data_IF_118279410358
#
_entry.id   IF_118279410358
#
_cell.length_a   1.000
_cell.length_b   1.000
_cell.length_c   1.000
_cell.angle_alpha   90.00
_cell.angle_beta   90.00
_cell.angle_gamma   90.00
#
_symmetry.space_group_name_H-M   'P 1'
#
loop_
_entity.id
_entity.type
_entity.pdbx_description
1 polymer ?
#
# COMPACT_ATOMS: atom_id res chain seq x y z
N UNK A 1 23.04 2.50 -11.31
CA UNK A 1 22.09 2.39 -10.45
C UNK A 1 20.95 2.40 -11.44
N UNK A 2 20.26 1.34 -11.78
CA UNK A 2 18.73 1.09 -12.49
C UNK A 2 17.89 1.18 -11.26
N UNK A 3 17.20 2.29 -11.01
CA UNK A 3 16.37 2.68 -10.08
C UNK A 3 15.31 1.32 -10.17
N UNK A 4 13.97 1.43 -8.92
CA UNK A 4 13.61 -0.08 -9.19
C UNK A 4 12.06 0.82 -9.64
N UNK A 5 11.04 0.26 -10.73
CA UNK A 5 9.92 0.56 -11.00
C UNK A 5 9.23 0.65 -9.91
N UNK A 6 8.04 1.59 -9.66
CA UNK A 6 7.20 2.05 -8.43
C UNK A 6 6.18 2.58 -9.09
N UNK A 7 5.04 1.75 -8.85
CA UNK A 7 3.55 2.69 -9.05
C UNK A 7 2.66 3.14 -7.47
N UNK A 8 2.46 4.71 -7.99
CA UNK A 8 1.91 5.33 -6.70
C UNK A 8 0.08 5.22 -6.77
N UNK A 9 -0.39 4.61 -5.99
CA UNK A 9 -2.27 4.61 -6.55
C UNK A 9 -2.36 5.28 -5.07
N UNK A 10 -3.52 6.39 -5.48
CA UNK A 10 -4.47 6.72 -4.62
C UNK A 10 -5.59 7.13 -4.46
N UNK A 11 -6.07 6.44 -3.42
CA UNK A 11 -7.61 5.88 -3.56
C UNK A 11 -8.38 7.17 -2.24
N UNK A 12 -9.74 7.40 -2.89
CA UNK A 12 -10.15 8.69 -1.47
C UNK A 12 -11.78 7.32 -1.45
N UNK A 13 -11.91 7.57 -0.34
CA UNK A 13 -13.19 6.75 0.22
C UNK A 13 -14.09 8.08 1.11
N UNK A 14 -15.29 8.44 0.84
CA UNK A 14 -16.29 9.17 1.66
C UNK A 14 -16.14 8.82 3.56
N UNK A 15 -15.85 9.49 3.98
CA UNK A 15 -16.16 9.59 5.50
C UNK A 15 -17.38 10.13 6.06
N UNK A 16 -18.16 9.03 6.26
CA UNK A 16 -19.13 9.09 6.65
C UNK A 16 -19.42 9.60 8.23
N UNK A 17 -18.14 10.00 8.75
CA UNK A 17 -18.09 10.18 10.76
C UNK A 17 -18.90 9.44 11.31
N UNK A 18 -18.95 8.25 11.02
CA UNK A 18 -19.65 6.84 11.80
C UNK A 18 -18.48 6.78 12.98
N UNK A 19 -18.94 6.54 14.32
CA UNK A 19 -18.33 6.45 15.31
C UNK A 19 -16.93 5.47 15.21
N UNK A 20 -17.84 4.19 14.47
CA UNK A 20 -16.70 3.16 14.20
C UNK A 20 -15.74 3.46 12.86
N UNK A 21 -15.87 4.00 12.06
CA UNK A 21 -14.75 5.31 11.12
C UNK A 21 -13.55 5.75 11.98
N UNK A 22 -14.49 6.92 13.21
CA UNK A 22 -13.54 7.33 14.46
C UNK A 22 -12.48 6.49 14.82
N UNK A 23 -13.10 5.60 15.58
CA UNK A 23 -12.17 4.49 15.99
C UNK A 23 -10.89 3.92 15.36
N UNK A 24 -10.86 4.23 14.13
CA UNK A 24 -9.28 3.27 13.34
C UNK A 24 -8.75 4.68 13.02
N UNK A 25 -7.60 3.95 13.75
CA UNK A 25 -6.08 4.74 13.61
C UNK A 25 -5.58 5.51 12.24
N UNK A 26 -4.91 6.33 12.42
CA UNK A 26 -3.88 6.96 10.56
C UNK A 26 -2.66 5.90 10.77
N UNK A 27 -2.49 5.95 9.87
CA UNK A 27 -1.10 5.13 9.45
C UNK A 27 -0.35 6.38 8.66
N UNK A 28 0.58 6.77 9.68
CA UNK A 28 1.71 7.86 9.10
C UNK A 28 2.58 7.41 8.55
N UNK A 29 2.27 6.45 7.22
CA UNK A 29 3.46 6.33 6.23
C UNK A 29 4.38 4.89 7.02
N UNK A 30 3.87 3.79 6.65
CA UNK A 30 4.78 2.46 7.30
C UNK A 30 5.03 1.93 6.40
N UNK A 31 6.68 2.16 5.91
CA UNK A 31 7.36 1.22 5.00
C UNK A 31 7.31 -0.11 5.45
N UNK A 32 7.47 -1.00 4.48
CA UNK A 32 7.69 -2.31 4.26
C UNK A 32 9.19 -2.24 5.28
N UNK A 33 10.10 -2.00 5.39
CA UNK A 33 10.93 -2.13 6.01
C UNK A 33 10.99 -2.20 7.82
N UNK A 34 10.18 -1.53 8.02
CA UNK A 34 9.32 -1.15 9.51
C UNK A 34 8.97 -2.39 9.90
N UNK A 35 8.16 -2.68 9.36
CA UNK A 35 6.91 -3.39 9.87
C UNK A 35 6.51 -5.00 9.00
N UNK A 36 7.82 -5.72 8.40
CA UNK A 36 7.55 -6.71 7.33
C UNK A 36 6.58 -7.48 7.86
N UNK A 37 6.35 -8.47 8.71
CA UNK A 37 5.45 -8.63 9.64
C UNK A 37 3.78 -8.73 8.77
N UNK A 38 3.32 -7.53 9.12
CA UNK A 38 2.05 -6.76 8.29
C UNK A 38 2.08 -7.21 7.04
N UNK A 39 2.98 -6.73 6.30
CA UNK A 39 3.11 -6.56 4.87
C UNK A 39 2.97 -7.98 4.34
N UNK A 40 3.61 -8.98 4.63
CA UNK A 40 3.44 -10.63 4.56
C UNK A 40 2.31 -11.06 4.88
N UNK A 41 1.87 -10.87 6.06
CA UNK A 41 0.26 -11.59 6.22
C UNK A 41 -1.03 -10.81 4.81
N UNK A 42 -0.46 -9.05 4.57
CA UNK A 42 -1.10 -8.67 3.89
C UNK A 42 -1.03 -9.22 2.39
N UNK A 43 0.05 -9.42 1.83
CA UNK A 43 0.14 -10.13 0.81
C UNK A 43 -0.11 -11.39 0.70
N UNK A 44 -0.20 -12.48 1.73
CA UNK A 44 -0.91 -13.82 2.30
C UNK A 44 -2.30 -13.57 1.96
N UNK A 45 -2.85 -12.30 2.47
CA UNK A 45 -3.80 -12.44 2.28
C UNK A 45 -4.68 -11.75 1.26
N UNK A 46 -4.10 -10.97 0.50
CA UNK A 46 -4.78 -10.37 -0.75
C UNK A 46 -3.61 -10.54 -2.01
N UNK A 47 -2.66 -10.97 -2.19
CA UNK A 47 -1.75 -11.16 -3.17
C UNK A 47 -1.20 -10.09 -3.58
N UNK A 48 -1.47 -8.95 -2.54
CA UNK A 48 -0.90 -7.39 -3.31
C UNK A 48 0.41 -7.04 -2.16
N UNK A 49 1.47 -6.57 -3.25
CA UNK A 49 2.94 -6.65 -2.56
C UNK A 49 2.81 -4.97 -2.68
N UNK A 50 3.10 -4.42 -1.29
CA UNK A 50 3.17 -3.00 -1.11
C UNK A 50 4.79 -3.01 -0.95
N UNK A 51 5.38 -1.72 -1.25
CA UNK A 51 6.60 -1.18 -0.32
C UNK A 51 5.85 -0.05 0.59
N UNK A 52 4.95 0.68 0.65
CA UNK A 52 4.54 1.52 1.61
C UNK A 52 2.95 1.95 1.91
N UNK A 53 2.74 2.17 3.00
CA UNK A 53 0.90 2.31 2.68
C UNK A 53 1.10 3.88 3.46
N UNK A 54 0.41 4.54 3.18
CA UNK A 54 -0.10 5.40 4.04
C UNK A 54 -1.94 5.83 4.04
N UNK A 55 -2.45 6.19 4.99
CA UNK A 55 -4.01 6.26 5.47
C UNK A 55 -3.91 7.63 6.57
N UNK A 56 -4.67 8.25 5.74
CA UNK A 56 -5.13 9.99 6.52
C UNK A 56 -6.69 9.62 6.31
N UNK A 57 -7.30 10.63 7.80
CA UNK A 57 -8.55 10.76 7.46
C UNK A 57 -9.01 12.20 7.85
N UNK A 58 -9.20 12.44 6.78
CA UNK A 58 -9.61 14.19 6.40
C UNK A 58 -10.99 14.31 7.04
N UNK A 59 -11.94 15.33 7.62
CA UNK A 59 -13.12 15.73 7.88
C UNK A 59 -13.95 14.75 7.32
N UNK A 60 -13.86 15.02 5.65
CA UNK A 60 -14.87 14.49 4.63
C UNK A 60 -14.48 13.35 3.78
N UNK A 61 -12.88 13.05 3.84
CA UNK A 61 -12.66 12.63 2.82
C UNK A 61 -11.42 11.11 3.84
N UNK A 62 -11.34 10.51 3.26
CA UNK A 62 -10.67 9.17 3.67
C UNK A 62 -9.89 8.52 2.49
N UNK A 63 -8.69 8.88 2.62
CA UNK A 63 -7.48 9.13 1.87
C UNK A 63 -6.49 7.85 2.06
N UNK A 64 -6.09 7.12 0.93
CA UNK A 64 -5.00 6.21 1.13
C UNK A 64 -3.99 6.30 -0.24
N UNK A 65 -2.92 6.28 0.05
CA UNK A 65 -1.46 6.25 -0.59
C UNK A 65 -0.93 5.23 -0.63
N UNK A 66 -1.10 4.54 -1.74
CA UNK A 66 -0.41 2.97 -1.59
C UNK A 66 0.62 3.20 -3.13
N UNK A 67 1.79 2.41 -2.47
CA UNK A 67 2.91 2.64 -2.87
C UNK A 67 3.72 0.77 -3.55
N UNK A 68 3.61 0.90 -4.89
CA UNK A 68 3.79 -1.26 -5.55
C UNK A 68 5.47 -0.59 -5.73
N UNK A 69 5.40 -1.73 -5.90
CA UNK A 69 7.46 -1.85 -6.20
C UNK A 69 6.90 -2.87 -7.37
N UNK A 70 7.23 -2.72 -8.53
CA UNK A 70 6.40 -3.33 -9.96
C UNK A 70 8.01 -4.48 -9.87
N UNK A 71 8.17 -5.72 -10.25
CA UNK A 71 8.98 -6.59 -10.20
C UNK A 71 9.18 -6.82 -11.91
N UNK A 72 10.55 -5.65 -12.18
CA UNK A 72 10.86 -6.02 -13.48
C UNK A 72 11.22 -7.26 -14.29
N UNK A 73 10.18 -8.14 -14.49
CA UNK A 73 10.48 -9.18 -14.69
C UNK A 73 10.98 -8.87 -16.51
N UNK A 74 12.36 -8.63 -16.54
CA UNK A 74 12.80 -8.60 -17.88
C UNK A 74 13.59 -9.81 -17.79
N UNK A 75 13.81 -10.44 -18.66
CA UNK A 75 14.63 -11.09 -19.22
C UNK A 75 15.06 -12.44 -18.25
N UNK A 76 14.48 -13.58 -18.37
CA UNK A 76 14.85 -15.13 -18.82
C UNK A 76 13.68 -15.91 -18.74
N UNK A 77 13.53 -16.90 -19.55
CA UNK A 77 12.92 -17.83 -19.73
C UNK A 77 11.39 -17.89 -21.08
N UNK A 78 12.00 -17.57 -21.95
CA UNK A 78 11.65 -17.98 -23.16
C UNK A 78 13.01 -18.35 -23.75
N UNK A 79 13.15 -19.78 -23.46
CA UNK A 79 13.35 -20.71 -23.96
C UNK A 79 12.62 -21.93 -23.57
N UNK A 80 11.56 -22.41 -24.55
CA UNK A 80 11.03 -23.42 -25.44
C UNK A 80 10.15 -23.21 -26.33
#
# INVERSE_FOLDING_TARGET
MRGKLAIGITANFINNKTPAEERVPEISGVAYIFNQSFFKEMYAKTGVDLENIVYYKACCVIRFFLYLEIPLCCSSNYTL
#
